data_IF_337682690756
#
_entry.id   IF_337682690756
#
_cell.length_a   1.000
_cell.length_b   1.000
_cell.length_c   1.000
_cell.angle_alpha   90.00
_cell.angle_beta   90.00
_cell.angle_gamma   90.00
#
_symmetry.space_group_name_H-M   'P 1'
#
loop_
_entity.id
_entity.type
_entity.pdbx_description
1 polymer ?
#
# COMPACT_ATOMS: atom_id res chain seq x y z
N UNK A 1 1.67 -5.03 -10.86
CA UNK A 1 1.06 -4.32 -12.05
C UNK A 1 0.91 -2.52 -11.94
N UNK A 2 0.27 -2.42 -10.82
CA UNK A 2 0.07 -0.69 -10.61
C UNK A 2 1.17 -0.13 -9.58
N UNK A 3 1.86 -0.64 -8.49
CA UNK A 3 2.68 -0.15 -8.19
C UNK A 3 3.98 0.04 -8.91
N UNK A 4 4.40 -1.06 -10.05
CA UNK A 4 5.59 -0.71 -10.90
C UNK A 4 5.17 -0.07 -12.04
N UNK A 5 3.93 0.46 -12.30
CA UNK A 5 3.48 1.18 -13.92
C UNK A 5 4.01 2.84 -12.82
N UNK A 6 3.59 3.02 -11.53
CA UNK A 6 3.90 3.91 -10.58
C UNK A 6 5.29 4.39 -11.00
N UNK A 7 5.98 3.37 -10.83
CA UNK A 7 7.95 3.50 -10.53
C UNK A 7 8.61 3.71 -11.91
N UNK A 8 7.91 2.77 -12.88
CA UNK A 8 8.55 3.85 -14.11
C UNK A 8 7.97 4.98 -14.47
N UNK A 9 6.61 5.08 -14.50
CA UNK A 9 6.11 6.60 -14.46
C UNK A 9 6.92 7.60 -13.81
N UNK A 10 7.75 7.42 -12.46
CA UNK A 10 7.96 8.36 -11.69
C UNK A 10 9.73 8.71 -12.09
N UNK A 11 10.06 7.40 -12.75
CA UNK A 11 11.49 7.40 -13.38
C UNK A 11 11.49 8.32 -14.70
N UNK A 12 10.61 7.96 -15.43
CA UNK A 12 10.48 8.52 -17.13
C UNK A 12 10.56 10.40 -16.50
N UNK A 13 9.59 10.51 -15.31
CA UNK A 13 9.85 12.36 -15.17
C UNK A 13 10.71 12.57 -14.23
N UNK A 14 11.92 11.92 -14.47
CA UNK A 14 13.18 12.38 -13.48
C UNK A 14 13.29 12.11 -12.10
N UNK A 15 12.67 11.54 -11.33
CA UNK A 15 12.41 11.55 -10.01
C UNK A 15 13.22 9.94 -9.63
N UNK A 16 14.38 10.38 -8.87
CA UNK A 16 15.71 9.05 -8.60
C UNK A 16 15.63 8.81 -7.90
N UNK A 17 14.51 9.25 -6.70
CA UNK A 17 15.22 8.48 -5.56
C UNK A 17 14.13 7.94 -4.76
N UNK A 18 13.45 6.45 -5.37
CA UNK A 18 11.99 5.82 -5.07
C UNK A 18 12.65 5.09 -4.23
N UNK A 19 11.68 4.79 -2.81
CA UNK A 19 12.60 3.90 -1.71
C UNK A 19 11.21 2.74 -2.25
N UNK A 20 11.91 1.54 -1.99
CA UNK A 20 11.03 0.62 -2.75
C UNK A 20 11.89 -0.87 -1.58
N UNK A 21 10.47 -1.82 -1.18
CA UNK A 21 11.01 -2.55 -0.37
C UNK A 21 9.75 -3.86 -1.27
N UNK A 22 10.86 -4.93 -1.20
CA UNK A 22 9.86 -6.61 -1.20
C UNK A 22 9.61 -6.74 -0.51
N UNK A 23 8.18 -7.60 -0.01
CA UNK A 23 7.66 -8.30 0.84
C UNK A 23 8.33 -8.98 2.20
N UNK A 24 9.85 -9.57 1.38
CA UNK A 24 11.07 -10.26 1.98
C UNK A 24 11.54 -9.05 2.77
N UNK A 25 11.63 -7.87 2.50
CA UNK A 25 12.85 -7.30 3.54
C UNK A 25 11.83 -6.28 4.14
N UNK A 26 10.36 -6.23 4.26
CA UNK A 26 9.15 -5.50 4.68
C UNK A 26 7.83 -6.22 4.59
N UNK A 27 7.40 -7.16 5.26
CA UNK A 27 6.48 -7.41 5.89
C UNK A 27 5.60 -5.92 6.35
N UNK A 28 4.66 -5.54 5.27
CA UNK A 28 3.63 -4.50 5.54
C UNK A 28 2.68 -5.12 6.39
N UNK A 29 2.24 -6.24 6.80
CA UNK A 29 1.46 -6.50 8.42
C UNK A 29 2.47 -6.62 9.35
N UNK A 30 3.10 -6.60 9.54
CA UNK A 30 3.93 -6.40 10.79
C UNK A 30 4.08 -4.55 10.78
N UNK A 31 3.23 -4.37 11.89
CA UNK A 31 3.48 -2.76 12.82
C UNK A 31 4.73 -2.28 12.85
N UNK A 32 5.43 -3.19 13.24
CA UNK A 32 6.73 -3.15 14.46
C UNK A 32 7.95 -2.56 13.35
N UNK A 33 7.51 -3.56 11.91
CA UNK A 33 8.66 -3.47 11.26
C UNK A 33 8.60 -1.96 10.22
N UNK A 34 7.21 -1.92 10.11
CA UNK A 34 6.95 -0.84 9.69
C UNK A 34 7.23 0.77 10.16
N UNK A 35 6.99 0.71 11.64
CA UNK A 35 6.97 2.05 12.43
C UNK A 35 9.16 2.07 11.65
N UNK A 36 9.89 0.87 11.85
CA UNK A 36 11.02 1.04 12.02
C UNK A 36 11.53 1.37 10.59
N UNK A 37 10.91 1.32 9.49
CA UNK A 37 10.84 1.79 8.36
C UNK A 37 10.54 2.85 7.82
N UNK A 38 9.61 3.78 8.70
CA UNK A 38 9.21 4.87 8.69
C UNK A 38 10.93 6.32 9.46
N UNK A 39 10.60 5.46 10.63
CA UNK A 39 12.45 6.10 11.15
C UNK A 39 13.23 6.27 10.44
N UNK A 40 13.61 5.13 9.91
CA UNK A 40 15.33 5.06 8.92
C UNK A 40 14.97 5.80 7.52
N UNK A 41 14.06 5.35 6.88
CA UNK A 41 13.70 5.94 5.56
C UNK A 41 13.14 7.54 5.53
N UNK A 42 12.36 7.89 5.98
CA UNK A 42 11.46 8.95 6.69
C UNK A 42 11.00 9.31 5.25
N UNK A 43 10.32 8.95 4.55
CA UNK A 43 9.53 8.77 3.53
C UNK A 43 8.44 10.25 3.28
N UNK A 44 8.85 10.75 2.29
CA UNK A 44 8.20 12.51 2.34
C UNK A 44 6.52 11.71 1.37
N UNK A 45 6.80 11.22 0.46
CA UNK A 45 5.52 10.63 -0.13
C UNK A 45 5.28 9.59 -0.63
N UNK A 46 3.77 9.10 -0.20
CA UNK A 46 3.65 7.75 -0.11
C UNK A 46 2.26 7.20 -1.38
N UNK A 47 2.47 6.21 -2.01
CA UNK A 47 1.78 5.32 -2.74
C UNK A 47 1.30 4.23 -2.23
N UNK A 48 0.53 4.08 -2.00
CA UNK A 48 -0.37 3.07 -1.89
C UNK A 48 -1.02 2.54 -2.56
N UNK A 49 -0.40 1.12 -3.07
CA UNK A 49 -0.26 0.43 -3.99
C UNK A 49 -0.34 -0.98 -3.51
N UNK A 50 0.07 -1.54 -1.96
CA UNK A 50 0.23 -2.83 -1.84
C UNK A 50 -1.36 -3.25 -1.34
N UNK A 51 -1.53 -4.44 -1.59
CA UNK A 51 -2.75 -4.98 -1.08
C UNK A 51 -3.14 -6.60 -1.66
N UNK A 52 -4.04 -7.22 -1.04
CA UNK A 52 -3.81 -8.28 -0.78
C UNK A 52 -5.11 -8.50 -2.17
N UNK A 53 -4.53 -9.06 -3.48
CA UNK A 53 -5.99 -8.79 -4.37
C UNK A 53 -5.70 -10.10 -4.95
N UNK A 54 -7.39 -10.53 -5.62
CA UNK A 54 -7.03 -11.78 -6.35
C UNK A 54 -8.63 -11.96 -7.30
N UNK A 55 -8.75 -12.89 -8.23
CA UNK A 55 -9.79 -12.75 -9.16
C UNK A 55 -11.11 -13.92 -7.66
N UNK A 56 -12.32 -14.02 -8.33
CA UNK A 56 -13.56 -14.13 -7.72
C UNK A 56 -13.32 -15.17 -6.61
N UNK A 57 -12.90 -16.17 -7.54
CA UNK A 57 -12.28 -17.59 -6.67
C UNK A 57 -11.62 -17.36 -5.16
N UNK A 58 -10.79 -16.51 -5.64
CA UNK A 58 -9.85 -15.93 -4.24
C UNK A 58 -10.32 -15.32 -3.09
N UNK A 59 -11.14 -14.38 -3.60
CA UNK A 59 -11.80 -13.64 -2.66
C UNK A 59 -12.88 -14.10 -1.90
N UNK A 60 -13.66 -15.53 -2.52
CA UNK A 60 -14.47 -15.78 -2.12
C UNK A 60 -14.28 -16.95 -1.23
N UNK A 61 -12.67 -17.62 -1.07
CA UNK A 61 -12.26 -18.51 -0.59
C UNK A 61 -11.56 -18.23 0.91
N UNK A 62 -10.81 -16.53 0.27
CA UNK A 62 -9.92 -16.38 2.02
C UNK A 62 -10.41 -14.96 1.93
N UNK A 63 -12.11 -14.75 2.36
CA UNK A 63 -12.60 -13.96 3.27
C UNK A 63 -11.80 -12.76 4.13
N UNK A 64 -11.77 -13.47 5.56
CA UNK A 64 -10.89 -13.02 5.99
C UNK A 64 -9.73 -12.73 6.22
N UNK A 65 -8.97 -13.42 5.21
CA UNK A 65 -7.39 -12.89 4.98
C UNK A 65 -7.24 -11.86 4.23
N UNK A 66 -8.45 -11.70 3.03
CA UNK A 66 -8.69 -10.23 2.47
C UNK A 66 -8.64 -9.43 3.18
N UNK A 67 -9.89 -9.23 4.10
CA UNK A 67 -10.30 -8.04 4.80
C UNK A 67 -9.09 -7.14 6.13
N UNK A 68 -8.66 -9.00 6.55
CA UNK A 68 -7.62 -8.67 8.06
C UNK A 68 -6.30 -8.15 6.79
N UNK A 69 -5.54 -8.56 6.06
CA UNK A 69 -3.96 -8.19 5.12
C UNK A 69 -4.27 -7.16 4.84
N UNK A 70 -5.48 -6.28 4.19
CA UNK A 70 -5.94 -5.33 3.94
C UNK A 70 -5.64 -4.13 4.49
N UNK A 71 -6.61 -4.22 5.55
CA UNK A 71 -6.88 -3.46 6.77
C UNK A 71 -5.45 -3.28 7.48
N UNK A 72 -4.36 -4.16 8.09
CA UNK A 72 -3.67 -4.20 8.31
C UNK A 72 -2.56 -3.54 7.79
N UNK A 73 -2.34 -3.62 6.35
CA UNK A 73 -1.21 -3.22 5.46
C UNK A 73 -2.03 -1.50 5.74
N UNK A 74 -2.87 -1.03 5.39
CA UNK A 74 -3.86 0.20 5.18
C UNK A 74 -3.80 0.90 6.77
N UNK A 75 -3.85 0.14 7.78
CA UNK A 75 -3.58 1.09 8.80
C UNK A 75 -2.36 1.46 9.25
N UNK A 76 -1.40 0.43 8.89
CA UNK A 76 0.26 0.72 9.65
C UNK A 76 0.80 1.70 8.77
N UNK A 77 0.39 1.67 7.25
CA UNK A 77 1.16 2.57 6.47
C UNK A 77 0.21 4.11 7.15
N UNK A 78 -0.43 4.17 7.01
CA UNK A 78 -1.55 5.70 6.86
C UNK A 78 -1.56 5.81 8.78
N UNK A 79 -1.51 5.24 9.59
CA UNK A 79 -1.14 6.01 10.91
C UNK A 79 0.66 6.08 11.01
N UNK A 80 1.41 5.51 10.68
CA UNK A 80 3.03 6.37 10.83
C UNK A 80 3.08 7.22 9.60
N UNK A 81 2.40 6.99 8.61
CA UNK A 81 2.82 8.70 7.42
C UNK A 81 2.18 9.69 8.49
N UNK A 82 1.38 9.63 9.02
CA UNK A 82 0.86 10.49 10.09
C UNK A 82 1.68 10.81 10.83
N UNK A 83 2.29 9.85 11.58
CA UNK A 83 2.99 10.36 13.51
C UNK A 83 4.37 10.26 12.37
N UNK A 84 5.01 9.85 11.69
CA UNK A 84 6.16 10.67 11.04
C UNK A 84 6.39 11.75 9.96
N UNK A 85 4.84 12.45 9.84
CA UNK A 85 4.96 14.00 9.06
C UNK A 85 5.10 14.04 7.98
N UNK A 86 4.91 12.61 7.19
CA UNK A 86 4.29 12.48 5.36
C UNK A 86 3.68 13.68 5.07
N UNK A 87 3.98 14.12 4.13
CA UNK A 87 3.90 15.57 3.77
C UNK A 87 2.59 14.71 2.18
N UNK A 88 2.45 13.99 1.78
CA UNK A 88 1.23 13.48 1.29
C UNK A 88 1.47 11.96 0.79
N UNK A 89 0.13 12.05 1.08
CA UNK A 89 -0.01 9.96 1.09
C UNK A 89 -1.46 9.98 0.05
N UNK A 90 -0.74 9.08 -1.08
CA UNK A 90 -2.02 8.42 -1.68
C UNK A 90 -2.23 6.96 -2.24
N UNK A 91 -3.68 6.52 -1.66
CA UNK A 91 -4.48 5.16 -1.23
C UNK A 91 -5.44 5.01 -2.47
N UNK A 92 -4.70 3.80 -3.21
CA UNK A 92 -5.45 3.25 -4.56
C UNK A 92 -6.32 2.46 -4.09
N UNK A 93 -7.50 2.99 -4.31
CA UNK A 93 -8.98 2.22 -3.93
C UNK A 93 -9.29 1.21 -5.37
N UNK A 94 -10.54 0.63 -5.25
CA UNK A 94 -10.92 -0.90 -5.99
C UNK A 94 -11.82 0.21 -6.37
N UNK A 95 -12.82 0.01 -7.55
CA UNK A 95 -13.91 0.00 -7.99
C UNK A 95 -15.23 -0.79 -7.18
N UNK A 96 -14.75 -1.82 -6.70
CA UNK A 96 -15.36 -2.96 -5.97
C UNK A 96 -15.91 -2.48 -4.83
N UNK A 97 -15.40 -1.13 -4.35
CA UNK A 97 -16.38 -0.49 -3.29
C UNK A 97 -17.48 0.47 -3.47
N UNK A 98 -18.40 -0.06 -4.39
CA UNK A 98 -19.53 0.47 -5.05
C UNK A 98 -20.49 -0.39 -4.79
N UNK A 99 -21.79 0.01 -5.08
CA UNK A 99 -22.92 -1.07 -4.78
C UNK A 99 -22.72 -1.75 -6.12
N UNK A 100 -23.79 -3.00 -6.11
CA UNK A 100 -23.53 -3.79 -7.08
C UNK A 100 -24.25 -2.99 -8.61
N UNK A 101 -25.30 -2.12 -8.13
CA UNK A 101 -26.54 -1.59 -8.98
C UNK A 101 -25.95 0.05 -8.62
N UNK A 102 -24.93 0.51 -8.45
CA UNK A 102 -24.53 1.94 -9.06
C UNK A 102 -25.01 2.33 -9.80
N UNK A 103 -25.72 3.53 -10.12
CA UNK A 103 -26.17 4.01 -11.05
C UNK A 103 -24.98 4.44 -12.46
#
# INVERSE_FOLDING_TARGET
MVGSAIVRKLESEGFNNPILRTRKELDLLDQTAVKQFYIADKPEYIFVAAARVGGIHANNTYRAQFIYENLQIQNNIIHYAHEFGVRKLLFLGSSCIYPRNAP
#
